data_IF_136157271629
#
_entry.id   IF_136157271629
#
_cell.length_a   1.000
_cell.length_b   1.000
_cell.length_c   1.000
_cell.angle_alpha   90.00
_cell.angle_beta   90.00
_cell.angle_gamma   90.00
#
_symmetry.space_group_name_H-M   'P 1'
#
loop_
_entity.id
_entity.type
_entity.pdbx_description
1 polymer ?
#
# COMPACT_ATOMS: atom_id res chain seq x y z
N UNK A 1 -25.51 -5.57 35.15
CA UNK A 1 -25.53 -5.97 33.70
C UNK A 1 -24.42 -5.14 33.35
N UNK A 2 -23.64 -5.55 32.91
CA UNK A 2 -22.53 -4.73 32.02
C UNK A 2 -22.87 -4.40 31.29
N UNK A 3 -23.12 -3.33 30.43
CA UNK A 3 -23.28 -3.48 28.92
C UNK A 3 -21.86 -3.45 28.47
N UNK A 4 -22.20 -4.62 27.24
CA UNK A 4 -20.65 -5.16 26.21
C UNK A 4 -20.16 -3.84 25.86
N UNK A 5 -19.29 -3.21 26.28
CA UNK A 5 -18.21 -2.20 25.16
C UNK A 5 -17.94 -2.95 24.40
N UNK A 6 -18.73 -2.59 22.91
CA UNK A 6 -18.66 -3.15 21.64
C UNK A 6 -17.22 -2.86 21.48
N UNK A 7 -15.66 -3.20 21.91
CA UNK A 7 -14.57 -2.42 21.35
C UNK A 7 -14.69 -2.45 19.64
N UNK A 8 -15.11 -1.21 19.25
CA UNK A 8 -15.08 -0.85 17.50
C UNK A 8 -13.65 -1.65 17.15
N UNK A 9 -13.67 -2.80 16.18
CA UNK A 9 -12.52 -2.69 15.78
C UNK A 9 -11.93 -1.49 14.78
N UNK A 10 -10.52 -1.28 14.72
CA UNK A 10 -9.83 -0.79 14.61
C UNK A 10 -10.21 -0.08 13.04
N UNK A 11 -10.22 0.83 12.55
CA UNK A 11 -10.38 1.20 11.38
C UNK A 11 -9.36 0.34 10.04
N UNK A 12 -9.44 -0.90 9.10
CA UNK A 12 -8.62 -0.88 8.18
C UNK A 12 -8.36 0.04 7.07
N UNK A 13 -6.73 0.28 6.96
CA UNK A 13 -6.41 0.90 6.00
C UNK A 13 -5.61 0.04 4.56
N UNK A 14 -5.83 0.25 3.52
CA UNK A 14 -5.42 -0.42 2.86
C UNK A 14 -3.82 0.58 2.11
N UNK A 15 -3.17 0.39 2.10
CA UNK A 15 -1.86 0.92 2.38
C UNK A 15 -1.10 0.81 0.66
N UNK A 16 -1.07 1.42 -0.37
CA UNK A 16 -0.13 1.56 -1.71
C UNK A 16 1.15 2.34 -1.63
N UNK A 17 2.04 1.30 -2.10
CA UNK A 17 3.46 1.99 -1.88
C UNK A 17 3.82 2.85 -3.09
N UNK A 18 4.79 3.50 -3.73
CA UNK A 18 5.21 4.65 -4.89
C UNK A 18 6.03 3.78 -5.75
N UNK A 19 5.97 4.92 -6.82
CA UNK A 19 6.83 4.32 -8.27
C UNK A 19 8.01 3.40 -7.52
N UNK A 20 8.39 2.09 -7.77
CA UNK A 20 9.56 1.73 -7.17
C UNK A 20 9.90 1.35 -6.05
N UNK A 21 9.11 1.16 -5.25
CA UNK A 21 9.24 0.73 -3.72
C UNK A 21 8.31 -0.60 -3.48
N UNK A 22 8.11 -0.68 -2.52
CA UNK A 22 7.27 -1.81 -2.13
C UNK A 22 6.68 -1.79 -0.44
N UNK A 23 5.06 -2.11 -0.62
CA UNK A 23 4.67 -2.42 0.65
C UNK A 23 5.27 -2.40 2.21
N UNK A 24 6.42 -3.14 1.71
CA UNK A 24 7.12 -3.27 3.49
C UNK A 24 8.23 -2.13 2.90
N UNK A 25 8.68 -1.19 2.39
CA UNK A 25 9.19 -0.39 2.61
C UNK A 25 7.98 0.88 2.98
N UNK A 26 7.19 0.99 2.41
CA UNK A 26 6.10 1.86 3.01
C UNK A 26 5.58 1.78 4.51
N UNK A 27 6.06 0.71 4.95
CA UNK A 27 5.91 -0.08 6.20
C UNK A 27 6.85 0.20 7.03
N UNK A 28 7.90 0.66 6.70
CA UNK A 28 9.28 1.48 6.94
C UNK A 28 9.27 2.85 7.58
N UNK A 29 9.04 3.15 6.15
CA UNK A 29 8.64 4.81 6.17
C UNK A 29 7.60 5.16 6.83
N UNK A 30 6.27 4.71 7.09
CA UNK A 30 5.24 4.98 8.06
C UNK A 30 5.60 4.37 9.46
N UNK A 31 6.12 3.88 9.70
CA UNK A 31 6.87 3.39 11.40
C UNK A 31 7.61 4.48 11.75
N UNK A 32 7.98 5.64 11.09
CA UNK A 32 8.62 7.18 11.52
C UNK A 32 6.86 7.64 12.46
N UNK A 33 5.88 7.65 12.46
CA UNK A 33 4.60 8.04 12.84
C UNK A 33 4.52 7.76 14.55
N UNK A 34 4.34 8.41 14.87
CA UNK A 34 3.89 8.66 16.87
C UNK A 34 2.61 7.19 16.59
N UNK A 35 3.05 6.12 17.66
CA UNK A 35 2.52 5.20 17.97
C UNK A 35 1.26 5.33 18.80
N UNK A 36 0.85 6.78 19.47
CA UNK A 36 -0.62 7.00 19.26
C UNK A 36 -1.22 7.15 18.32
N UNK A 37 -0.66 7.16 16.66
CA UNK A 37 -1.48 7.29 15.75
C UNK A 37 -1.57 6.05 15.34
N UNK A 38 -0.12 4.87 15.14
CA UNK A 38 -0.31 3.62 14.35
C UNK A 38 -1.08 3.18 15.16
N UNK A 39 -1.59 3.15 16.14
CA UNK A 39 -2.41 1.96 17.34
C UNK A 39 -4.00 2.12 16.98
N UNK A 40 -4.03 3.10 16.57
CA UNK A 40 -5.53 3.77 16.04
C UNK A 40 -5.83 2.95 14.89
N UNK A 41 -5.13 2.23 13.97
CA UNK A 41 -5.58 1.63 12.68
C UNK A 41 -4.82 0.18 12.38
N UNK A 42 -5.46 -0.71 11.63
CA UNK A 42 -4.68 -1.69 11.13
C UNK A 42 -5.04 -1.39 9.74
N UNK A 43 -3.09 -1.83 9.71
CA UNK A 43 -2.62 -1.15 7.99
C UNK A 43 -2.00 -2.68 7.61
N UNK A 44 -2.86 -2.65 6.16
CA UNK A 44 -2.36 -3.78 4.71
C UNK A 44 -1.41 -3.12 4.07
N UNK A 45 -0.34 -3.84 3.69
CA UNK A 45 0.51 -3.31 2.66
C UNK A 45 1.02 -3.82 1.83
N UNK A 46 0.04 -4.22 0.72
CA UNK A 46 0.24 -5.10 -0.74
C UNK A 46 1.87 -4.92 -1.40
N UNK A 47 2.15 -5.51 -1.94
CA UNK A 47 3.16 -5.53 -2.82
C UNK A 47 2.19 -5.26 -4.65
N UNK A 48 2.48 -4.65 -5.55
CA UNK A 48 1.81 -4.08 -6.41
C UNK A 48 2.61 -5.46 -7.36
N UNK A 49 1.90 -5.55 -8.95
CA UNK A 49 2.00 -7.22 -9.31
C UNK A 49 3.63 -6.99 -10.18
N UNK A 50 4.05 -6.17 -10.92
CA UNK A 50 4.92 -5.79 -11.58
C UNK A 50 6.44 -5.37 -10.51
N UNK A 51 7.03 -6.18 -10.79
CA UNK A 51 8.16 -5.82 -10.31
C UNK A 51 9.10 -4.54 -11.40
N UNK A 52 9.56 -3.93 -10.50
CA UNK A 52 10.36 -2.40 -11.20
C UNK A 52 11.25 -2.85 -12.19
N UNK A 53 10.86 -2.15 -13.50
CA UNK A 53 11.60 -2.38 -14.80
C UNK A 53 13.14 -1.77 -14.83
N UNK A 54 13.59 -0.94 -13.84
CA UNK A 54 14.50 0.00 -13.38
C UNK A 54 14.96 0.78 -12.21
N UNK A 55 15.60 1.61 -11.87
CA UNK A 55 15.96 2.11 -10.68
C UNK A 55 15.26 2.19 -9.95
N UNK A 56 15.44 1.98 -8.82
CA UNK A 56 14.87 3.04 -7.38
C UNK A 56 15.52 4.13 -6.97
N UNK A 57 15.11 5.16 -6.70
CA UNK A 57 15.66 6.08 -5.88
C UNK A 57 16.08 6.55 -4.88
N UNK A 58 15.60 5.44 -4.30
CA UNK A 58 15.89 4.37 -2.97
C UNK A 58 16.90 3.63 -2.66
N UNK A 59 17.01 3.40 -3.70
CA UNK A 59 18.44 1.94 -3.81
C UNK A 59 19.64 2.57 -2.80
N UNK A 60 20.12 1.55 -2.33
CA UNK A 60 21.04 2.00 -0.80
C UNK A 60 20.12 2.42 0.12
N UNK A 61 19.37 3.40 0.45
CA UNK A 61 18.28 3.02 1.25
C UNK A 61 17.57 1.80 2.28
N UNK A 62 17.10 1.37 0.91
CA UNK A 62 16.31 0.21 1.17
C UNK A 62 16.56 -0.51 0.35
N UNK A 63 16.72 -1.96 0.93
CA UNK A 63 16.78 -2.79 0.06
C UNK A 63 15.47 -3.75 -1.04
N UNK A 64 15.45 -3.99 -2.29
CA UNK A 64 14.64 -4.87 -3.16
C UNK A 64 14.18 -6.13 -2.42
N UNK A 65 12.90 -5.97 -2.58
CA UNK A 65 12.06 -6.22 -4.37
C UNK A 65 11.17 -4.94 -4.06
N UNK A 66 11.41 -4.03 -5.36
CA UNK A 66 10.59 -3.13 -5.84
C UNK A 66 9.44 -3.61 -6.89
N UNK A 67 8.31 -2.50 -7.09
CA UNK A 67 7.62 -2.77 -8.02
C UNK A 67 6.53 -1.78 -8.63
N UNK A 68 5.89 -2.28 -9.16
CA UNK A 68 5.37 -0.61 -10.13
C UNK A 68 4.04 -1.16 -10.22
N UNK A 69 3.41 -0.34 -10.00
CA UNK A 69 1.98 -0.47 -9.98
C UNK A 69 1.37 -0.79 -11.42
N UNK A 70 1.68 0.32 -12.29
CA UNK A 70 1.71 0.29 -14.11
C UNK A 70 2.77 0.99 -14.35
N UNK A 71 3.46 0.76 -15.38
CA UNK A 71 4.26 1.39 -16.01
C UNK A 71 4.10 2.46 -17.05
N UNK A 72 4.83 3.61 -17.39
CA UNK A 72 4.80 4.49 -18.30
C UNK A 72 6.35 4.83 -18.82
N UNK A 73 5.92 4.65 -20.26
CA UNK A 73 7.61 4.89 -20.80
C UNK A 73 6.49 6.59 -21.78
N UNK A 74 7.49 7.12 -22.84
CA UNK A 74 7.75 8.33 -23.37
C UNK A 74 6.44 8.18 -24.34
N UNK A 75 5.71 7.15 -24.39
CA UNK A 75 4.75 7.77 -25.43
C UNK A 75 3.31 6.67 -24.59
N UNK A 76 3.70 5.42 -23.82
CA UNK A 76 2.39 4.70 -23.73
C UNK A 76 2.51 4.88 -22.02
N UNK A 77 1.42 4.14 -21.40
CA UNK A 77 1.49 4.02 -20.47
C UNK A 77 0.36 1.99 -20.36
N UNK A 78 0.90 1.22 -19.74
CA UNK A 78 0.79 0.05 -19.53
C UNK A 78 0.72 -0.40 -18.53
N UNK A 79 -0.60 -1.86 -18.22
CA UNK A 79 -0.66 -2.35 -17.33
C UNK A 79 -1.81 -1.80 -15.66
N UNK A 80 -2.21 -0.36 -16.62
CA UNK A 80 -3.28 0.58 -15.83
C UNK A 80 -4.22 -0.42 -15.25
N UNK A 81 -4.81 -1.28 -16.27
CA UNK A 81 -6.58 -1.80 -15.69
C UNK A 81 -6.44 -3.07 -15.26
N UNK A 82 -4.83 -3.52 -15.54
CA UNK A 82 -4.46 -4.96 -14.42
C UNK A 82 -4.02 -4.03 -13.10
N UNK A 83 -3.32 -3.08 -13.07
CA UNK A 83 -3.36 -3.15 -11.65
C UNK A 83 -4.69 -2.15 -11.17
N UNK A 84 -5.63 -1.93 -11.64
CA UNK A 84 -7.24 -1.67 -11.01
C UNK A 84 -7.35 -2.69 -10.66
N UNK A 85 -7.53 -4.26 -11.39
CA UNK A 85 -8.65 -5.15 -11.51
C UNK A 85 -7.93 -5.79 -10.31
N UNK A 86 -6.58 -5.77 -10.15
CA UNK A 86 -5.66 -6.42 -8.99
C UNK A 86 -6.01 -5.85 -7.51
N UNK A 87 -6.06 -4.32 -7.69
CA UNK A 87 -6.47 -3.72 -5.97
C UNK A 87 -7.85 -4.24 -6.10
N UNK A 88 -8.82 -4.24 -6.71
CA UNK A 88 -10.12 -4.30 -6.18
C UNK A 88 -9.93 -5.76 -6.08
N UNK A 89 -9.88 -6.76 -6.89
CA UNK A 89 -10.11 -8.07 -6.16
C UNK A 89 -9.07 -8.32 -4.95
N UNK A 90 -8.22 -7.30 -4.06
CA UNK A 90 -7.51 -7.54 -3.49
C UNK A 90 -8.71 -7.24 -2.42
N UNK A 91 -9.05 -5.93 -2.06
CA UNK A 91 -10.24 -5.29 -1.46
C UNK A 91 -11.46 -6.54 -1.44
N UNK A 92 -11.71 -7.00 -2.39
CA UNK A 92 -12.87 -7.87 -1.81
C UNK A 92 -12.39 -9.04 -1.16
N UNK A 93 -11.01 -9.73 -1.18
CA UNK A 93 -10.62 -11.03 -0.72
C UNK A 93 -9.99 -10.38 0.62
N UNK A 94 -9.28 -9.46 0.90
CA UNK A 94 -8.69 -8.97 2.02
C UNK A 94 -9.48 -7.94 2.63
N UNK A 95 -10.36 -7.59 2.40
CA UNK A 95 -11.11 -6.67 2.84
C UNK A 95 -12.47 -7.04 4.33
N UNK A 96 -13.03 -6.12 4.84
CA UNK A 96 -13.65 -4.64 4.41
C UNK A 96 -12.47 -4.05 4.93
N UNK A 97 -11.84 -3.29 4.10
CA UNK A 97 -11.02 -1.86 4.10
C UNK A 97 -12.08 -0.61 4.35
N UNK A 98 -11.86 0.40 5.40
CA UNK A 98 -12.02 1.32 5.80
C UNK A 98 -11.50 2.47 5.40
N UNK A 99 -10.72 2.75 4.74
CA UNK A 99 -10.16 3.80 3.74
C UNK A 99 -8.40 3.30 2.86
N UNK A 100 -8.07 4.09 2.03
CA UNK A 100 -6.75 4.14 1.38
C UNK A 100 -6.11 4.68 1.78
N UNK A 101 -4.44 4.25 1.75
CA UNK A 101 -3.74 5.41 1.73
C UNK A 101 -2.75 4.86 0.95
N UNK A 102 -2.54 6.06 -0.33
CA UNK A 102 -1.69 6.41 -1.12
C UNK A 102 -0.28 6.91 -0.86
N UNK A 103 1.04 6.13 -1.97
CA UNK A 103 1.90 7.34 -1.78
C UNK A 103 2.34 6.99 -3.60
N UNK A 104 2.63 8.74 -3.78
CA UNK A 104 3.29 9.14 -4.96
C UNK A 104 2.63 8.33 -6.36
N UNK A 105 2.82 7.50 -6.79
CA UNK A 105 2.40 6.70 -8.51
C UNK A 105 0.69 6.44 -7.98
N UNK A 106 -0.14 6.55 -6.89
CA UNK A 106 -0.78 5.54 -6.60
C UNK A 106 -2.08 6.81 -6.25
N UNK A 107 -1.77 8.29 -6.46
CA UNK A 107 -2.19 9.40 -6.34
C UNK A 107 -3.03 9.68 -7.52
#
# INVERSE_FOLDING_TARGET
MLGSQLRSRKPRILCLHGFRTSGEILKKMMGKWPDAVLEKFDFDFPDALFPAKGKSDIEGLYDPPYYEWYQVNKVECFNFEECIAYIEDYMIKHGPFDGLLGFSQVK
#
